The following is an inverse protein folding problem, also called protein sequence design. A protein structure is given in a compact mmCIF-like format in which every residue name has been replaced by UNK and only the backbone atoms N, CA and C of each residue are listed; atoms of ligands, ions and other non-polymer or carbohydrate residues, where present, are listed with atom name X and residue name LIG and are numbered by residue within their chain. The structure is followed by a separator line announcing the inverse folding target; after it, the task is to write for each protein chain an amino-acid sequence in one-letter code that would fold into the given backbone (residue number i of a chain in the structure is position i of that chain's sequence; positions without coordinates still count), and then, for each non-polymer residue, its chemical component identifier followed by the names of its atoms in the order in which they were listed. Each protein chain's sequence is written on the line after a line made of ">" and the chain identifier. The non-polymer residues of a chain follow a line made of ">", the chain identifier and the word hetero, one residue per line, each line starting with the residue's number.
data_IF_069488759171
#
_entry.id   IF_069488759171
#
_cell.length_a   1.000
_cell.length_b   1.000
_cell.length_c   1.000
_cell.angle_alpha   90.00
_cell.angle_beta   90.00
_cell.angle_gamma   90.00
#
_symmetry.space_group_name_H-M   'P 1'
#
loop_
_entity.id
_entity.type
_entity.pdbx_description
1 polymer ?
#
# COMPACT_ATOMS: atom_id res chain seq x y z
N UNK A 1 -8.59 -23.14 -10.83
CA UNK A 1 -8.09 -22.49 -10.13
C UNK A 1 -8.32 -22.12 -8.87
N UNK A 2 -7.51 -21.87 -7.86
CA UNK A 2 -7.66 -21.98 -6.25
C UNK A 2 -8.21 -20.60 -6.43
N UNK A 3 -9.29 -20.02 -5.54
CA UNK A 3 -9.78 -19.77 -5.05
C UNK A 3 -8.84 -18.28 -4.03
N UNK A 4 -7.78 -19.30 -3.71
CA UNK A 4 -6.96 -18.52 -2.45
C UNK A 4 -5.59 -17.72 -3.31
N UNK A 5 -5.77 -18.09 -4.65
CA UNK A 5 -4.50 -17.88 -5.83
C UNK A 5 -5.19 -16.53 -6.22
N UNK A 6 -6.70 -16.25 -6.06
CA UNK A 6 -7.29 -15.13 -6.89
C UNK A 6 -7.56 -14.32 -5.87
N UNK A 7 -8.02 -14.71 -4.65
CA UNK A 7 -7.63 -14.33 -3.29
C UNK A 7 -6.37 -12.87 -3.01
N UNK A 8 -4.92 -14.32 -3.23
CA UNK A 8 -3.65 -13.13 -3.17
C UNK A 8 -3.52 -12.07 -4.16
N UNK A 9 -3.94 -13.13 -5.42
CA UNK A 9 -3.83 -12.02 -6.11
C UNK A 9 -4.31 -10.14 -6.06
N UNK A 10 -5.99 -10.36 -5.98
CA UNK A 10 -6.66 -9.64 -5.79
C UNK A 10 -5.87 -8.41 -4.49
N UNK A 11 -5.52 -9.19 -3.59
CA UNK A 11 -4.91 -8.48 -2.32
C UNK A 11 -3.84 -7.75 -2.74
N UNK A 12 -2.70 -7.97 -3.46
CA UNK A 12 -1.72 -7.48 -3.96
C UNK A 12 -1.51 -6.57 -4.82
N UNK A 13 -3.02 -6.73 -6.11
CA UNK A 13 -3.21 -5.29 -6.80
C UNK A 13 -3.57 -4.66 -5.74
N UNK A 14 -4.57 -4.77 -5.01
CA UNK A 14 -5.53 -3.70 -3.60
C UNK A 14 -4.21 -2.50 -3.23
N UNK A 15 -3.05 -3.49 -2.58
CA UNK A 15 -2.07 -2.70 -2.05
C UNK A 15 -1.10 -2.19 -2.83
N UNK A 16 -0.81 -2.85 -4.62
CA UNK A 16 0.02 -1.73 -4.99
C UNK A 16 -0.64 -0.48 -5.57
N UNK A 17 -1.79 -0.86 -6.04
CA UNK A 17 -2.75 0.64 -6.28
C UNK A 17 -2.85 1.64 -5.32
N UNK A 18 -3.40 1.09 -3.67
CA UNK A 18 -3.42 2.51 -2.81
C UNK A 18 -1.75 2.82 -2.42
N UNK A 19 -0.92 1.98 -2.23
CA UNK A 19 0.73 2.66 -2.11
C UNK A 19 0.84 3.30 -3.34
N UNK A 20 0.69 3.15 -4.70
CA UNK A 20 0.97 4.00 -5.96
C UNK A 20 0.38 5.16 -5.99
N UNK A 21 -1.36 5.19 -5.22
CA UNK A 21 -1.86 6.39 -5.33
C UNK A 21 -1.36 7.74 -4.19
N UNK A 22 -0.73 6.63 -2.54
CA UNK A 22 -0.20 7.35 -2.03
C UNK A 22 1.00 8.48 -2.41
N UNK A 23 2.01 7.57 -2.56
CA UNK A 23 3.64 8.17 -3.25
C UNK A 23 3.28 8.68 -4.19
N UNK A 24 2.03 8.94 -5.27
CA UNK A 24 2.49 10.05 -6.35
C UNK A 24 2.02 11.03 -5.73
N UNK A 25 0.45 11.09 -4.88
CA UNK A 25 0.13 12.25 -4.15
C UNK A 25 1.30 13.16 -3.06
N UNK A 26 1.80 11.97 -2.81
CA UNK A 26 2.69 12.59 -1.72
C UNK A 26 4.38 13.35 -2.57
N UNK A 27 4.87 12.57 -3.72
CA UNK A 27 5.47 13.13 -4.70
C UNK A 27 4.95 14.67 -4.82
N UNK A 28 3.50 14.48 -5.79
CA UNK A 28 3.25 16.13 -5.98
C UNK A 28 3.18 17.22 -4.70
N UNK A 29 2.78 16.53 -3.92
CA UNK A 29 3.26 17.43 -2.41
C UNK A 29 3.90 18.16 -2.43
N UNK A 30 4.89 17.15 -2.29
CA UNK A 30 6.68 17.72 -2.02
C UNK A 30 7.34 18.16 -2.82
N UNK A 31 6.77 17.99 -4.62
CA UNK A 31 7.22 18.80 -5.35
C UNK A 31 6.26 20.59 -5.44
N UNK A 32 5.21 20.62 -4.71
CA UNK A 32 4.72 22.33 -4.53
C UNK A 32 5.55 22.44 -3.49
N UNK A 33 5.61 22.07 -1.92
CA UNK A 33 6.63 22.50 -1.29
C UNK A 33 7.04 21.60 -0.23
N UNK A 34 8.68 22.02 -0.87
CA UNK A 34 9.92 21.24 -0.67
C UNK A 34 9.97 21.16 0.54
N UNK A 35 9.79 22.44 1.49
CA UNK A 35 9.87 22.93 3.24
C UNK A 35 9.37 21.87 3.88
N UNK A 36 8.05 20.92 3.91
CA UNK A 36 7.18 20.36 3.91
C UNK A 36 7.89 18.91 3.65
N UNK A 37 8.70 18.68 3.15
CA UNK A 37 8.72 17.09 2.67
C UNK A 37 9.14 16.24 3.48
N UNK A 38 9.87 16.70 4.48
CA UNK A 38 9.87 15.20 5.37
C UNK A 38 9.19 15.31 6.27
N UNK A 39 7.40 15.72 6.39
CA UNK A 39 6.43 15.73 7.15
C UNK A 39 6.04 15.19 6.14
N UNK A 40 5.79 15.28 5.16
CA UNK A 40 4.70 14.88 4.09
C UNK A 40 5.50 13.17 3.63
N UNK A 41 6.64 13.08 3.98
CA UNK A 41 7.17 11.58 3.79
C UNK A 41 7.38 10.87 4.83
N UNK A 42 7.12 11.39 5.87
CA UNK A 42 6.84 10.99 6.84
C UNK A 42 5.46 10.25 6.83
N UNK A 43 4.46 11.25 6.82
CA UNK A 43 3.02 10.69 7.20
C UNK A 43 2.44 10.04 5.93
N UNK A 44 3.29 9.65 4.91
CA UNK A 44 3.11 8.96 3.15
C UNK A 44 3.59 6.99 3.96
N UNK A 45 4.84 7.49 4.61
CA UNK A 45 5.29 6.01 5.17
C UNK A 45 4.75 5.29 6.30
N UNK A 46 3.79 6.47 6.95
CA UNK A 46 2.93 5.96 7.85
C UNK A 46 1.69 5.06 7.21
N UNK A 47 1.38 6.08 5.77
CA UNK A 47 0.10 5.46 5.18
C UNK A 47 0.63 4.39 4.82
N UNK A 48 1.66 4.19 3.98
CA UNK A 48 1.97 2.74 3.56
C UNK A 48 1.91 1.35 3.98
N UNK A 49 2.98 2.01 5.38
CA UNK A 49 3.05 0.64 6.39
C UNK A 49 1.93 0.52 6.96
N UNK A 50 0.73 1.20 7.39
CA UNK A 50 -0.99 0.29 7.50
C UNK A 50 -1.56 -0.24 6.28
N UNK A 51 -1.30 0.39 4.90
CA UNK A 51 -1.46 -0.65 3.92
C UNK A 51 -1.19 -1.74 3.90
N UNK A 52 0.08 -1.98 4.20
CA UNK A 52 1.11 -2.70 3.75
C UNK A 52 0.18 -4.08 5.21
N UNK A 53 0.66 -3.54 6.50
CA UNK A 53 -0.02 -4.36 7.09
C UNK A 53 -1.19 -5.43 6.88
N UNK A 54 -2.62 -4.17 6.51
CA UNK A 54 -3.45 -5.04 6.31
C UNK A 54 -3.34 -6.14 4.84
N UNK A 55 -2.81 -5.53 3.69
CA UNK A 55 -2.27 -6.54 2.51
C UNK A 55 -1.59 -7.85 3.09
N UNK A 56 -0.69 -8.16 4.05
CA UNK A 56 -0.09 -8.89 4.74
C UNK A 56 -0.85 -9.61 5.35
N UNK A 57 -2.02 -9.32 6.34
CA UNK A 57 -3.03 -10.46 6.60
C UNK A 57 -3.71 -11.38 5.42
N UNK A 58 -4.12 -10.13 4.49
CA UNK A 58 -4.70 -10.67 3.48
C UNK A 58 -4.08 -11.60 2.29
N UNK A 59 -2.97 -11.41 2.08
CA UNK A 59 -2.05 -12.61 1.52
C UNK A 59 -1.76 -14.17 2.54
N UNK A 60 -1.75 -13.63 3.98
CA UNK A 60 -1.45 -15.16 5.10
C UNK A 60 -2.75 -15.82 4.78
N UNK A 61 -4.04 -14.97 5.24
CA UNK A 61 -5.31 -15.39 5.08
C UNK A 61 -5.51 -16.33 3.68
N UNK A 62 -4.98 -15.97 2.37
CA UNK A 62 -5.28 -16.71 1.69
C UNK A 62 -4.33 -17.81 1.12
N UNK A 63 -3.36 -17.72 1.71
CA UNK A 63 -2.52 -18.62 1.94
C UNK A 63 -2.75 -19.89 2.81
N UNK A 64 -3.03 -19.02 3.68
CA UNK A 64 -3.58 -20.80 4.93
C UNK A 64 -4.73 -21.16 4.29
N UNK A 65 -5.81 -20.61 3.52
CA UNK A 65 -7.13 -20.92 2.77
C UNK A 65 -7.09 -22.11 1.92
N UNK A 66 -5.84 -22.34 1.23
CA UNK A 66 -5.08 -23.26 0.47
C UNK A 66 -5.05 -24.21 0.94
#
# INVERSE_FOLDING_TARGET
>A
MNLAVLGAGLVVFAAAFGIGWIGSSAMKAMARQPEAAPKIQTAMLIACALIEGVALFGAVICFLAN
#
